data_IF_202100862049
#
_entry.id   IF_202100862049
#
_cell.length_a   1.000
_cell.length_b   1.000
_cell.length_c   1.000
_cell.angle_alpha   90.00
_cell.angle_beta   90.00
_cell.angle_gamma   90.00
#
_symmetry.space_group_name_H-M   'P 1'
#
loop_
_entity.id
_entity.type
_entity.pdbx_description
1 polymer ?
#
# COMPACT_ATOMS: atom_id res chain seq x y z
N UNK A 1 16.99 -6.02 8.44
CA UNK A 1 17.65 -4.66 8.06
C UNK A 1 18.46 -5.06 6.55
N UNK A 2 17.92 -4.11 6.13
CA UNK A 2 17.99 -4.17 4.40
C UNK A 2 18.67 -2.29 4.36
N UNK A 3 19.86 -2.44 3.45
CA UNK A 3 20.86 -1.07 3.04
C UNK A 3 20.64 -0.64 1.46
N UNK A 4 20.13 0.23 1.61
CA UNK A 4 19.84 1.66 0.69
C UNK A 4 21.25 2.30 -0.11
N UNK A 5 21.87 1.81 -0.85
CA UNK A 5 23.42 2.37 -1.17
C UNK A 5 23.11 3.43 -1.78
N UNK A 6 22.16 3.99 -2.55
CA UNK A 6 21.90 5.55 -2.92
C UNK A 6 21.75 6.33 -2.46
N UNK A 7 21.04 6.20 -1.32
CA UNK A 7 20.39 7.11 0.39
C UNK A 7 21.52 7.41 1.01
N UNK A 8 22.31 6.05 1.24
CA UNK A 8 23.42 5.38 2.57
C UNK A 8 22.18 5.00 3.72
N UNK A 9 21.43 4.74 3.60
CA UNK A 9 20.51 4.56 5.04
C UNK A 9 19.85 3.49 4.91
N UNK A 10 19.69 2.40 6.00
CA UNK A 10 18.91 1.52 6.33
C UNK A 10 17.44 1.41 6.00
N UNK A 11 16.63 0.06 6.76
CA UNK A 11 15.60 0.37 7.02
C UNK A 11 15.03 0.92 7.97
N UNK A 12 15.51 1.49 8.92
CA UNK A 12 15.75 1.40 10.27
C UNK A 12 15.52 2.89 10.83
N UNK A 13 16.91 3.24 9.69
CA UNK A 13 16.73 5.24 9.42
C UNK A 13 15.02 5.68 9.07
N UNK A 14 14.84 5.01 8.17
CA UNK A 14 13.57 4.98 7.59
C UNK A 14 12.34 5.43 8.45
N UNK A 15 12.40 3.83 9.11
CA UNK A 15 11.31 4.18 10.50
C UNK A 15 11.32 4.75 11.23
N UNK A 16 12.35 4.94 11.81
CA UNK A 16 12.77 5.99 12.82
C UNK A 16 12.50 7.59 12.63
N UNK A 17 12.20 7.70 10.94
CA UNK A 17 12.08 9.04 10.57
C UNK A 17 10.86 9.54 10.57
N UNK A 18 10.93 10.98 11.28
CA UNK A 18 9.55 11.45 11.53
C UNK A 18 9.40 12.49 10.88
N UNK A 19 10.58 13.17 10.16
CA UNK A 19 9.74 14.40 9.43
C UNK A 19 9.58 13.42 7.83
N UNK A 20 8.58 14.06 7.38
CA UNK A 20 7.78 13.58 5.98
C UNK A 20 8.67 14.40 5.04
N UNK A 21 8.97 15.71 4.98
CA UNK A 21 9.60 16.43 4.29
C UNK A 21 11.00 15.46 4.02
N UNK A 22 12.15 15.05 4.97
CA UNK A 22 13.12 14.36 4.49
C UNK A 22 12.49 12.73 3.75
N UNK A 23 11.55 12.72 4.33
CA UNK A 23 11.01 10.75 3.57
C UNK A 23 10.31 11.46 2.40
N UNK A 24 9.50 12.09 1.91
CA UNK A 24 9.20 12.94 0.40
C UNK A 24 11.04 12.89 -0.29
N UNK A 25 11.74 14.02 0.17
CA UNK A 25 13.11 13.85 -0.67
C UNK A 25 13.57 12.08 -1.38
N UNK A 26 13.97 11.71 -0.12
CA UNK A 26 14.40 10.44 -0.15
C UNK A 26 13.40 9.50 -1.26
N UNK A 27 12.35 9.45 -0.86
CA UNK A 27 11.12 9.02 -1.83
C UNK A 27 11.62 9.37 -3.40
N UNK A 28 11.67 10.56 -3.61
CA UNK A 28 12.01 11.43 -5.14
C UNK A 28 13.42 10.88 -5.62
N UNK A 29 14.23 10.76 -4.65
CA UNK A 29 15.68 10.24 -5.31
C UNK A 29 15.90 9.05 -5.62
N UNK A 30 15.04 8.35 -4.84
CA UNK A 30 15.03 6.69 -5.31
C UNK A 30 14.09 6.27 -6.15
N UNK A 31 12.92 7.31 -6.68
CA UNK A 31 12.26 7.25 -8.14
C UNK A 31 12.91 7.59 -9.44
N UNK A 32 13.91 8.62 -8.99
CA UNK A 32 14.54 9.07 -10.18
C UNK A 32 15.56 8.22 -10.47
N UNK A 33 16.33 7.43 -9.45
CA UNK A 33 17.12 6.06 -9.75
C UNK A 33 16.60 5.18 -10.25
N UNK A 34 15.54 5.02 -10.06
CA UNK A 34 15.03 3.54 -10.76
C UNK A 34 14.08 3.92 -12.22
N UNK A 35 14.13 5.00 -12.07
CA UNK A 35 13.41 5.58 -13.89
C UNK A 35 15.00 5.67 -14.49
N UNK A 36 16.51 5.85 -14.37
CA UNK A 36 17.44 6.26 -14.54
C UNK A 36 17.47 4.67 -14.98
N UNK A 37 17.22 4.32 -14.19
CA UNK A 37 17.78 2.17 -14.60
C UNK A 37 16.93 1.58 -15.27
N UNK A 38 15.27 2.05 -15.19
CA UNK A 38 14.28 1.69 -16.56
C UNK A 38 15.02 1.82 -18.06
N UNK A 39 15.55 3.51 -18.06
CA UNK A 39 15.93 3.84 -19.17
C UNK A 39 17.47 2.62 -20.03
N UNK A 40 18.01 2.78 -18.55
CA UNK A 40 19.26 1.76 -18.89
C UNK A 40 19.05 0.75 -19.42
N UNK A 41 17.41 -0.23 -18.45
CA UNK A 41 17.01 -1.75 -19.08
C UNK A 41 16.89 -1.81 -20.69
N UNK A 42 15.99 -0.54 -21.23
CA UNK A 42 15.66 -0.46 -22.53
C UNK A 42 16.84 -0.51 -23.64
N UNK A 43 18.04 0.17 -22.88
CA UNK A 43 19.05 0.16 -23.72
C UNK A 43 20.16 -1.00 -23.83
N UNK A 44 20.36 -2.06 -22.19
CA UNK A 44 20.66 -2.98 -22.61
C UNK A 44 20.24 -4.21 -23.03
N UNK A 45 18.88 -3.99 -23.18
CA UNK A 45 17.59 -4.45 -23.71
C UNK A 45 17.64 -5.08 -25.36
N UNK A 46 17.66 -4.01 -26.16
CA UNK A 46 18.09 -3.75 -27.32
C UNK A 46 19.55 -4.11 -27.90
N UNK A 47 20.87 -3.76 -26.94
CA UNK A 47 21.72 -4.34 -27.35
C UNK A 47 21.70 -5.75 -27.11
N UNK A 48 21.01 -6.81 -25.66
CA UNK A 48 21.01 -8.11 -25.90
C UNK A 48 20.49 -9.07 -27.36
N UNK A 49 19.26 -8.07 -27.44
CA UNK A 49 18.95 -8.47 -29.15
C UNK A 49 19.64 -8.54 -30.12
N UNK A 50 20.85 -7.73 -29.97
CA UNK A 50 21.92 -7.39 -31.06
C UNK A 50 23.00 -8.63 -30.64
N UNK A 51 23.20 -9.01 -29.16
CA UNK A 51 24.29 -9.83 -29.43
C UNK A 51 24.52 -10.47 -27.49
N UNK A 52 23.77 -11.60 -28.10
CA UNK A 52 23.82 -12.43 -26.13
C UNK A 52 24.76 -12.78 -25.54
N UNK A 53 26.01 -12.00 -25.09
CA UNK A 53 26.88 -12.17 -24.55
C UNK A 53 26.57 -12.21 -23.08
N UNK A 54 27.14 -12.94 -22.46
CA UNK A 54 27.05 -13.37 -21.15
C UNK A 54 27.21 -12.08 -20.39
N UNK A 55 27.82 -11.19 -20.59
CA UNK A 55 28.55 -9.89 -19.85
C UNK A 55 26.66 -9.12 -19.79
N UNK A 56 26.33 -8.77 -21.05
CA UNK A 56 25.53 -8.06 -21.41
C UNK A 56 24.32 -8.72 -20.54
N UNK A 57 24.05 -9.83 -20.44
CA UNK A 57 22.81 -10.79 -19.73
C UNK A 57 23.20 -10.56 -18.01
N UNK A 58 24.85 -10.25 -17.99
CA UNK A 58 24.71 -9.73 -16.49
C UNK A 58 24.57 -8.95 -15.87
N UNK A 59 24.63 -7.37 -16.78
CA UNK A 59 24.63 -6.05 -16.55
C UNK A 59 22.98 -5.85 -16.64
N UNK A 60 22.57 -6.72 -17.41
CA UNK A 60 20.92 -6.99 -17.41
C UNK A 60 20.27 -7.20 -15.85
N UNK A 61 20.71 -8.31 -15.44
CA UNK A 61 20.31 -8.61 -14.27
C UNK A 61 20.42 -7.85 -13.15
N UNK A 62 21.52 -7.31 -12.69
CA UNK A 62 22.14 -6.62 -12.15
C UNK A 62 21.35 -4.90 -11.96
N UNK A 63 21.92 -4.24 -13.24
CA UNK A 63 20.52 -3.42 -13.12
C UNK A 63 18.91 -3.36 -12.72
N UNK A 64 18.47 -4.65 -13.67
CA UNK A 64 16.93 -5.11 -13.03
C UNK A 64 16.68 -5.01 -11.44
N UNK A 65 18.01 -5.49 -11.08
CA UNK A 65 17.92 -5.97 -9.51
C UNK A 65 17.66 -4.77 -8.46
N UNK A 66 18.87 -4.10 -9.28
CA UNK A 66 19.28 -2.21 -8.48
C UNK A 66 17.70 -1.94 -8.58
N UNK A 67 17.66 -1.97 -9.62
CA UNK A 67 15.86 -1.03 -9.79
C UNK A 67 14.78 -1.57 -8.98
N UNK A 68 14.58 -3.31 -8.87
CA UNK A 68 13.50 -3.52 -7.93
C UNK A 68 13.80 -3.07 -6.18
N UNK A 69 15.25 -3.39 -5.77
CA UNK A 69 15.61 -2.95 -4.87
C UNK A 69 15.40 -1.81 -4.31
N UNK A 70 15.21 -0.51 -5.74
CA UNK A 70 15.07 0.91 -4.64
C UNK A 70 13.84 0.42 -5.13
N UNK A 71 12.71 0.19 -5.95
CA UNK A 71 11.41 0.33 -5.42
C UNK A 71 10.97 0.04 -4.13
N UNK A 72 11.59 -1.33 -3.92
CA UNK A 72 11.12 -2.11 -2.57
C UNK A 72 11.13 -0.93 -1.20
N UNK A 73 12.59 -0.31 -1.37
CA UNK A 73 12.84 0.23 -0.32
C UNK A 73 11.79 2.11 -0.34
N UNK A 74 11.89 2.25 -1.49
CA UNK A 74 10.09 3.32 -1.82
C UNK A 74 9.13 2.84 -1.17
N UNK A 75 8.80 1.42 -1.06
CA UNK A 75 7.38 0.58 -0.09
C UNK A 75 7.74 1.16 1.12
N UNK A 76 8.84 1.25 1.63
CA UNK A 76 8.78 1.08 2.95
C UNK A 76 8.69 2.41 3.28
N UNK A 77 9.50 3.05 2.81
CA UNK A 77 9.13 5.25 3.17
C UNK A 77 7.91 5.44 2.49
N UNK A 78 7.42 4.87 1.73
CA UNK A 78 5.53 5.23 1.48
C UNK A 78 4.64 4.62 2.88
N UNK A 79 4.96 2.92 3.39
CA UNK A 79 4.37 3.14 4.75
C UNK A 79 5.20 3.63 5.53
N UNK A 80 6.16 4.47 5.90
CA UNK A 80 6.33 5.54 7.47
C UNK A 80 5.68 6.66 7.04
N UNK A 81 5.46 7.11 5.53
CA UNK A 81 4.68 7.84 5.22
C UNK A 81 3.19 8.30 5.83
N UNK A 82 3.08 6.80 5.41
CA UNK A 82 1.42 6.52 6.01
C UNK A 82 1.12 6.42 7.46
N UNK A 83 2.36 5.74 8.02
CA UNK A 83 2.17 6.06 9.51
C UNK A 83 2.50 6.69 10.29
N UNK A 84 3.25 8.01 9.75
CA UNK A 84 3.26 9.47 10.31
C UNK A 84 1.86 10.63 9.74
N UNK A 85 1.37 10.00 8.77
CA UNK A 85 0.09 10.46 8.64
C UNK A 85 -1.19 10.13 9.63
N UNK A 86 -0.93 9.07 9.82
CA UNK A 86 -2.39 7.79 10.60
C UNK A 86 -3.55 7.48 9.07
N UNK A 87 -2.65 7.11 8.08
CA UNK A 87 -3.78 6.73 6.95
C UNK A 87 -2.78 5.18 6.73
N UNK A 88 -2.58 4.48 7.81
CA UNK A 88 -1.87 3.47 8.15
C UNK A 88 -3.50 2.57 7.26
N UNK A 89 -3.81 2.19 6.73
CA UNK A 89 -4.80 1.18 6.52
C UNK A 89 -4.00 0.19 6.86
N UNK A 90 -4.26 -0.77 8.15
CA UNK A 90 -3.16 -1.72 8.81
C UNK A 90 -3.93 -3.03 8.06
N UNK A 91 -2.83 -3.21 7.33
CA UNK A 91 -2.07 -4.66 6.39
C UNK A 91 -2.42 -5.65 7.25
N UNK A 92 -2.99 -5.71 8.07
CA UNK A 92 -3.55 -6.83 8.93
C UNK A 92 -4.96 -7.27 8.38
N UNK A 93 -5.21 -7.86 6.88
CA UNK A 93 -6.25 -8.30 6.78
C UNK A 93 -5.83 -9.17 5.50
N UNK A 94 -5.80 -10.56 6.14
CA UNK A 94 -5.72 -11.98 5.41
C UNK A 94 -6.66 -11.51 4.35
N UNK A 95 -6.71 -11.53 3.16
CA UNK A 95 -7.54 -11.18 1.80
C UNK A 95 -8.08 -12.39 1.44
N UNK A 96 -9.36 -12.39 2.74
CA UNK A 96 -10.46 -13.82 2.89
C UNK A 96 -11.85 -13.42 3.38
N UNK A 97 -11.97 -12.06 4.00
CA UNK A 97 -13.24 -12.10 4.09
C UNK A 97 -13.62 -10.65 3.88
N UNK A 98 -14.41 -10.28 2.28
CA UNK A 98 -14.84 -9.39 1.51
C UNK A 98 -15.31 -7.93 2.15
N UNK A 99 -15.22 -6.76 2.51
CA UNK A 99 -16.47 -6.24 2.88
C UNK A 99 -17.24 -6.11 2.04
N UNK A 100 -17.34 -6.56 1.04
CA UNK A 100 -19.22 -6.61 0.55
C UNK A 100 -19.54 -7.73 0.72
N UNK A 101 -18.99 -8.96 1.28
CA UNK A 101 -19.70 -10.04 1.72
C UNK A 101 -20.07 -10.28 3.47
N UNK A 102 -19.29 -8.85 3.84
CA UNK A 102 -19.84 -8.65 5.47
C UNK A 102 -21.01 -7.48 5.41
N UNK A 103 -20.82 -6.54 4.30
CA UNK A 103 -21.83 -5.56 3.94
C UNK A 103 -23.08 -6.70 3.57
N UNK A 104 -23.07 -7.65 2.88
CA UNK A 104 -24.04 -8.78 2.36
C UNK A 104 -24.77 -9.20 3.44
N UNK A 105 -23.99 -9.44 4.78
CA UNK A 105 -24.23 -10.42 5.66
C UNK A 105 -25.27 -9.39 6.75
N UNK A 106 -24.39 -8.20 6.84
CA UNK A 106 -25.31 -7.03 7.42
C UNK A 106 -26.77 -7.33 7.11
N UNK A 107 -27.00 -6.91 5.87
CA UNK A 107 -28.12 -6.66 5.10
C UNK A 107 -29.27 -7.90 5.33
N UNK A 108 -28.54 -8.96 5.21
CA UNK A 108 -29.35 -9.97 5.41
C UNK A 108 -29.98 -10.38 7.14
N UNK A 109 -28.31 -9.98 8.01
CA UNK A 109 -29.03 -10.18 9.15
C UNK A 109 -30.13 -9.08 9.52
N UNK A 110 -30.33 -7.59 9.06
CA UNK A 110 -31.18 -6.63 9.50
C UNK A 110 -32.44 -7.03 8.88
N UNK A 111 -32.66 -7.48 7.84
CA UNK A 111 -33.64 -7.73 7.73
C UNK A 111 -34.39 -9.10 8.04
N UNK A 112 -34.21 -10.09 8.37
CA UNK A 112 -34.00 -11.23 9.46
C UNK A 112 -34.59 -10.96 10.65
N UNK A 113 -33.83 -9.93 11.58
CA UNK A 113 -34.05 -8.93 12.65
C UNK A 113 -35.36 -8.17 12.95
N UNK A 114 -35.67 -7.58 11.44
CA UNK A 114 -36.98 -6.62 11.41
C UNK A 114 -37.94 -7.27 11.09
N UNK A 115 -37.91 -8.73 10.74
CA UNK A 115 -38.93 -9.89 10.48
C UNK A 115 -39.32 -10.84 11.39
N UNK A 116 -38.34 -10.90 12.22
CA UNK A 116 -38.67 -11.52 13.69
C UNK A 116 -38.72 -11.04 14.80
N UNK A 117 -38.51 -10.08 15.22
CA UNK A 117 -39.03 -9.13 16.33
C UNK A 117 -40.07 -7.92 16.12
N UNK A 118 -40.46 -7.16 17.30
CA UNK A 118 -41.64 -6.22 17.13
C UNK A 118 -40.89 -4.75 16.74
N UNK A 119 -41.39 -4.28 16.02
CA UNK A 119 -41.29 -2.94 14.86
C UNK A 119 -41.00 -2.06 15.70
N UNK A 120 -41.35 -1.62 17.14
CA UNK A 120 -41.10 -0.43 18.05
C UNK A 120 -39.84 -1.04 18.76
N UNK A 121 -39.58 -2.78 19.01
CA UNK A 121 -38.21 -2.88 19.36
C UNK A 121 -36.87 -2.62 18.09
N UNK A 122 -37.40 -3.46 17.29
CA UNK A 122 -36.44 -2.96 16.23
C UNK A 122 -36.16 -1.40 16.03
N UNK A 123 -37.29 -0.51 15.59
CA UNK A 123 -36.95 1.21 15.98
C UNK A 123 -35.60 1.76 17.02
N UNK A 124 -35.96 1.28 17.73
CA UNK A 124 -35.49 1.20 19.34
C UNK A 124 -33.92 1.11 19.04
N UNK A 125 -33.78 0.23 18.55
CA UNK A 125 -32.53 -0.54 18.54
C UNK A 125 -31.54 0.04 16.91
N UNK A 126 -32.46 0.08 15.77
CA UNK A 126 -31.56 0.42 14.58
C UNK A 126 -31.24 2.19 15.28
N UNK A 127 -32.22 3.39 15.76
CA UNK A 127 -32.09 4.15 16.07
C UNK A 127 -30.39 4.66 16.94
N UNK A 128 -30.13 3.30 18.36
CA UNK A 128 -29.52 3.32 18.95
C UNK A 128 -27.82 2.86 17.70
N UNK A 129 -28.20 2.27 17.19
CA UNK A 129 -27.06 1.71 16.75
C UNK A 129 -26.38 2.77 15.54
N UNK A 130 -27.41 3.48 14.92
CA UNK A 130 -27.22 4.46 14.20
C UNK A 130 -26.52 5.91 15.30
N UNK A 131 -26.90 6.08 15.93
CA UNK A 131 -26.28 6.99 17.09
C UNK A 131 -24.45 6.75 17.12
N UNK A 132 -24.70 5.50 17.92
CA UNK A 132 -22.71 4.58 18.51
C UNK A 132 -22.40 4.91 17.30
N UNK A 133 -22.53 4.48 16.18
CA UNK A 133 -21.65 4.60 14.61
C UNK A 133 -21.41 6.32 13.73
N UNK A 134 -22.00 7.33 14.72
CA UNK A 134 -22.56 8.36 14.01
C UNK A 134 -22.64 8.25 12.84
N UNK A 135 -23.56 7.24 12.27
CA UNK A 135 -24.64 7.28 11.31
C UNK A 135 -25.49 8.38 10.89
N UNK A 136 -24.91 9.63 10.35
CA UNK A 136 -25.72 10.59 9.72
C UNK A 136 -25.91 10.32 8.44
N UNK A 137 -26.96 9.91 8.35
CA UNK A 137 -27.38 9.70 6.83
C UNK A 137 -27.09 10.76 5.78
N UNK A 138 -26.90 10.00 4.71
CA UNK A 138 -26.83 11.08 3.85
C UNK A 138 -28.01 11.02 3.03
N UNK A 139 -28.84 11.59 3.50
CA UNK A 139 -30.18 12.48 2.91
C UNK A 139 -29.70 12.60 1.63
N UNK A 140 -30.39 11.95 -0.07
CA UNK A 140 -30.31 12.69 -1.01
C UNK A 140 -31.19 12.98 -0.93
#
# INVERSE_FOLDING_TARGET
MVENKILNITSDDVLKQTDITILLDWRRILLQAAREMKDRLRVLHADLDKNHSEELKSRYIRTSDARSYNLAFVDIINQQIRQIRGTIIKKEIPTKYKAKEYIKYLKTFRTLVKESIDEELFQSLDNQAKELSNWNGMEK
#
